data_IF_988427195285
#
_entry.id   IF_988427195285
#
_cell.length_a   1.000
_cell.length_b   1.000
_cell.length_c   1.000
_cell.angle_alpha   90.00
_cell.angle_beta   90.00
_cell.angle_gamma   90.00
#
_symmetry.space_group_name_H-M   'P 1'
#
loop_
_entity.id
_entity.type
_entity.pdbx_description
1 polymer ?
#
# COMPACT_ATOMS: atom_id res chain seq x y z
N UNK A 1 -78.50 0.00 -5.91
CA UNK A 1 -78.51 -2.01 -5.39
C UNK A 1 -77.25 -2.12 -6.29
N UNK A 2 -76.79 -2.64 -5.16
CA UNK A 2 -75.32 -3.50 -5.81
C UNK A 2 -74.10 -2.60 -5.81
N UNK A 3 -73.11 -2.38 -5.24
CA UNK A 3 -71.65 -2.59 -5.11
C UNK A 3 -70.57 -3.97 -5.59
N UNK A 4 -69.73 -3.81 -6.03
CA UNK A 4 -68.97 -5.63 -5.83
C UNK A 4 -67.53 -4.53 -6.41
N UNK A 5 -66.68 -4.73 -5.35
CA UNK A 5 -65.47 -4.94 -4.94
C UNK A 5 -64.37 -5.79 -5.43
N UNK A 6 -63.27 -5.21 -6.60
CA UNK A 6 -61.89 -6.25 -6.46
C UNK A 6 -61.96 -7.37 -6.43
N UNK A 7 -60.30 -8.08 -6.86
CA UNK A 7 -59.32 -7.83 -6.88
C UNK A 7 -58.09 -6.95 -7.86
N UNK A 8 -57.46 -6.90 -7.88
CA UNK A 8 -55.83 -6.63 -8.50
C UNK A 8 -55.56 -7.72 -8.00
N UNK A 9 -54.89 -8.16 -9.29
CA UNK A 9 -53.75 -9.30 -9.77
C UNK A 9 -52.17 -8.73 -9.49
N UNK A 10 -51.93 -8.87 -8.54
CA UNK A 10 -50.07 -8.65 -7.84
C UNK A 10 -49.43 -10.16 -8.84
N UNK A 11 -48.75 -9.37 -9.44
CA UNK A 11 -47.62 -9.88 -10.06
C UNK A 11 -46.10 -9.93 -9.18
N UNK A 12 -46.17 -10.81 -8.30
CA UNK A 12 -44.96 -11.28 -7.38
C UNK A 12 -43.98 -11.84 -8.08
N UNK A 13 -43.33 -11.91 -8.96
CA UNK A 13 -41.98 -12.38 -9.44
C UNK A 13 -40.63 -11.70 -8.05
N UNK A 14 -40.54 -12.92 -7.07
CA UNK A 14 -39.29 -12.15 -6.66
C UNK A 14 -38.17 -12.87 -6.82
N UNK A 15 -37.51 -11.54 -7.86
CA UNK A 15 -36.04 -11.77 -8.36
C UNK A 15 -35.53 -11.70 -7.38
N UNK A 16 -35.10 -13.18 -7.36
CA UNK A 16 -33.90 -14.21 -6.64
C UNK A 16 -32.56 -13.63 -7.12
N UNK A 17 -32.26 -12.73 -7.35
CA UNK A 17 -30.92 -11.75 -7.41
C UNK A 17 -29.92 -12.55 -6.21
N UNK A 18 -28.84 -13.45 -6.79
CA UNK A 18 -27.91 -14.12 -6.31
C UNK A 18 -26.72 -13.05 -5.42
N UNK A 19 -27.08 -12.66 -4.18
CA UNK A 19 -26.57 -11.58 -3.45
C UNK A 19 -24.98 -12.92 -3.37
N UNK A 20 -24.37 -12.94 -4.08
CA UNK A 20 -23.06 -13.44 -3.38
C UNK A 20 -22.11 -12.91 -3.26
N UNK A 21 -22.00 -11.99 -2.32
CA UNK A 21 -21.10 -11.51 -1.17
C UNK A 21 -19.92 -11.97 -1.54
N UNK A 22 -19.10 -11.18 -2.02
CA UNK A 22 -17.50 -11.99 -1.73
C UNK A 22 -17.20 -12.42 -0.24
N UNK A 23 -17.07 -13.50 -0.23
CA UNK A 23 -16.60 -14.14 0.43
C UNK A 23 -14.84 -13.53 0.73
N UNK A 24 -15.05 -12.47 1.27
CA UNK A 24 -13.26 -11.94 2.31
C UNK A 24 -13.17 -13.19 2.89
N UNK A 25 -12.23 -13.90 1.97
CA UNK A 25 -11.51 -14.79 3.09
C UNK A 25 -10.08 -14.51 3.45
N UNK A 26 -10.81 -14.72 5.22
CA UNK A 26 -9.79 -14.46 6.05
C UNK A 26 -8.41 -14.39 5.34
N UNK A 27 -6.97 -13.89 5.77
CA UNK A 27 -6.06 -14.56 5.84
C UNK A 27 -5.66 -15.75 6.04
N UNK A 28 -5.20 -17.08 6.20
CA UNK A 28 -4.75 -17.71 6.17
C UNK A 28 -4.04 -17.33 7.38
N UNK A 29 -4.07 -18.51 8.65
CA UNK A 29 -3.40 -18.20 9.93
C UNK A 29 -1.73 -18.63 9.60
N UNK A 30 -1.33 -17.43 9.71
CA UNK A 30 0.26 -17.53 9.52
C UNK A 30 0.81 -17.63 10.96
N UNK A 31 0.22 -17.96 12.04
CA UNK A 31 0.91 -17.51 13.40
C UNK A 31 2.27 -18.39 13.60
N UNK A 32 2.42 -19.58 12.62
CA UNK A 32 3.07 -20.34 12.56
C UNK A 32 4.79 -19.61 11.76
N UNK A 33 4.55 -18.52 11.47
CA UNK A 33 5.73 -17.82 10.59
C UNK A 33 6.43 -17.00 11.67
N UNK A 34 7.73 -17.47 11.99
CA UNK A 34 8.76 -17.01 13.04
C UNK A 34 8.95 -15.42 12.73
N UNK A 35 8.72 -14.93 13.54
CA UNK A 35 8.75 -13.21 13.37
C UNK A 35 9.91 -12.92 12.58
N UNK A 36 10.42 -11.99 11.86
CA UNK A 36 11.54 -11.76 10.96
C UNK A 36 12.54 -11.07 12.32
N UNK A 37 13.90 -11.74 12.28
CA UNK A 37 14.88 -11.15 12.92
C UNK A 37 15.65 -9.76 12.83
N UNK A 38 15.41 -8.71 13.70
CA UNK A 38 16.20 -7.28 12.95
C UNK A 38 17.06 -7.18 11.92
N UNK A 39 16.70 -6.24 11.29
CA UNK A 39 18.01 -6.37 10.38
C UNK A 39 19.12 -5.17 11.16
N UNK A 40 20.34 -5.88 10.56
CA UNK A 40 21.55 -5.29 11.22
C UNK A 40 21.43 -4.03 10.81
N UNK A 41 22.51 -3.05 11.51
CA UNK A 41 22.77 -1.46 11.31
C UNK A 41 23.16 -1.68 9.96
N UNK A 42 23.06 -0.76 9.25
CA UNK A 42 23.43 0.02 7.81
C UNK A 42 24.69 0.07 7.91
N UNK A 43 25.67 -0.62 6.58
CA UNK A 43 26.74 -0.63 6.63
C UNK A 43 26.97 0.15 5.68
N UNK A 44 28.78 0.98 5.11
CA UNK A 44 28.90 2.02 4.51
C UNK A 44 28.38 3.13 3.96
N UNK A 45 27.69 3.98 3.33
CA UNK A 45 27.48 5.22 3.15
C UNK A 45 25.96 5.60 4.09
N UNK A 46 25.69 5.84 4.87
CA UNK A 46 24.19 6.49 5.13
C UNK A 46 23.99 7.12 4.77
N UNK A 47 22.15 7.59 4.03
CA UNK A 47 21.94 8.94 3.67
C UNK A 47 20.97 9.13 4.39
N UNK A 48 20.15 10.05 4.69
CA UNK A 48 19.25 10.18 5.86
C UNK A 48 18.26 11.28 4.83
N UNK A 49 16.74 10.83 4.51
CA UNK A 49 15.70 11.74 3.75
C UNK A 49 14.72 11.80 4.96
N UNK A 50 13.94 13.12 4.28
CA UNK A 50 12.98 13.38 5.08
C UNK A 50 11.71 14.01 4.20
N UNK A 51 12.31 14.75 3.01
CA UNK A 51 11.44 15.41 1.56
C UNK A 51 11.38 14.45 0.17
N UNK A 52 10.52 14.76 -0.58
CA UNK A 52 10.79 13.67 -1.98
C UNK A 52 11.79 14.40 -2.65
N UNK A 53 12.50 15.61 -2.48
CA UNK A 53 13.22 16.17 -3.52
C UNK A 53 14.87 15.26 -2.96
N UNK A 54 15.10 15.32 -1.11
CA UNK A 54 15.96 14.25 -0.49
C UNK A 54 16.33 13.17 -0.97
N UNK A 55 15.15 12.21 -1.37
CA UNK A 55 14.95 11.12 -1.67
C UNK A 55 15.27 10.75 -3.11
N UNK A 56 14.86 11.40 -4.14
CA UNK A 56 15.86 11.67 -5.52
C UNK A 56 16.66 11.93 -5.62
N UNK A 57 17.70 12.87 -4.56
CA UNK A 57 18.78 13.28 -4.57
C UNK A 57 19.75 12.04 -3.99
N UNK A 58 19.04 11.29 -3.20
CA UNK A 58 19.71 10.17 -2.06
C UNK A 58 19.85 9.49 -3.64
N UNK A 59 18.86 9.32 -4.20
CA UNK A 59 18.83 7.91 -5.38
C UNK A 59 20.25 8.04 -6.58
N UNK A 60 20.35 9.54 -6.52
CA UNK A 60 21.52 9.82 -7.57
C UNK A 60 22.78 9.78 -6.88
N UNK A 61 22.50 10.04 -5.42
CA UNK A 61 24.13 10.14 -4.94
C UNK A 61 24.84 9.00 -4.09
N UNK A 62 23.94 8.03 -3.81
CA UNK A 62 24.06 6.80 -3.13
C UNK A 62 25.07 6.19 -3.91
N UNK A 63 26.35 5.34 -3.32
CA UNK A 63 27.24 4.54 -3.87
C UNK A 63 26.87 3.01 -3.18
N UNK A 64 27.72 1.88 -4.18
CA UNK A 64 27.36 0.50 -4.03
C UNK A 64 27.75 0.23 -2.78
N UNK A 65 26.88 -0.63 -1.69
CA UNK A 65 26.85 -1.11 -0.41
C UNK A 65 25.63 0.19 0.12
N UNK A 66 25.50 1.06 -0.03
CA UNK A 66 25.04 2.47 0.32
C UNK A 66 23.53 2.12 1.26
N UNK A 67 23.12 2.77 2.30
CA UNK A 67 21.71 2.85 3.07
C UNK A 67 20.99 3.71 3.11
N UNK A 68 19.89 4.05 2.07
CA UNK A 68 19.18 5.60 2.03
C UNK A 68 17.73 5.31 3.36
N UNK A 69 18.17 5.81 4.21
CA UNK A 69 17.12 6.05 5.41
C UNK A 69 15.58 6.87 5.24
N UNK A 70 14.90 6.50 5.07
CA UNK A 70 13.62 7.42 5.13
C UNK A 70 12.73 7.76 6.40
N UNK A 71 12.69 9.13 6.65
CA UNK A 71 11.82 9.03 8.02
C UNK A 71 10.42 8.93 8.00
N UNK A 72 9.72 9.09 8.78
CA UNK A 72 8.08 8.64 8.76
C UNK A 72 7.27 9.73 8.26
N UNK A 73 6.68 9.19 7.14
CA UNK A 73 6.13 10.28 6.41
C UNK A 73 5.03 9.78 4.89
N UNK A 74 4.84 10.93 4.59
CA UNK A 74 4.01 10.72 3.50
C UNK A 74 4.53 11.15 1.93
N UNK A 75 5.17 10.69 1.01
CA UNK A 75 5.38 11.13 0.18
C UNK A 75 4.65 10.92 -1.06
N UNK A 76 4.56 12.21 -1.77
CA UNK A 76 3.85 12.74 -3.21
C UNK A 76 5.12 12.27 -3.79
N UNK A 77 4.86 11.22 -4.85
CA UNK A 77 6.29 10.66 -5.57
C UNK A 77 5.29 11.49 -7.50
N UNK A 78 6.69 12.71 -7.94
CA UNK A 78 5.57 13.25 -8.90
C UNK A 78 6.34 12.49 -10.26
N UNK A 79 6.86 11.69 -10.06
CA UNK A 79 6.97 10.53 -10.97
C UNK A 79 7.43 8.81 -10.75
N UNK A 80 8.35 8.25 -11.22
CA UNK A 80 8.72 6.78 -10.52
C UNK A 80 9.82 7.37 -10.02
N UNK A 81 10.12 6.45 -8.94
CA UNK A 81 11.75 6.65 -8.25
C UNK A 81 12.20 5.09 -8.87
N UNK A 82 13.84 5.57 -9.24
CA UNK A 82 14.70 4.57 -9.59
C UNK A 82 15.68 4.97 -8.73
N UNK A 83 16.45 3.74 -8.66
CA UNK A 83 17.78 3.29 -7.77
C UNK A 83 18.63 2.47 -9.50
N UNK A 84 19.38 3.58 -9.97
CA UNK A 84 20.62 2.64 -10.68
C UNK A 84 21.81 2.22 -10.26
N UNK A 85 22.09 2.71 -8.80
CA UNK A 85 23.29 2.10 -7.99
C UNK A 85 22.80 0.76 -7.62
N UNK A 86 23.75 -0.28 -7.75
CA UNK A 86 24.07 -1.61 -7.66
C UNK A 86 24.14 -1.72 -5.88
N UNK A 87 23.46 -2.64 -5.25
CA UNK A 87 23.73 -2.96 -3.71
C UNK A 87 23.57 -1.83 -3.09
N UNK A 88 22.09 -1.40 -3.16
CA UNK A 88 21.56 -0.36 -2.52
C UNK A 88 19.90 -0.40 -1.63
N UNK A 89 20.63 -0.09 -0.06
CA UNK A 89 19.47 -0.71 0.75
C UNK A 89 18.29 0.79 0.64
N UNK A 90 17.03 0.48 0.65
CA UNK A 90 16.40 1.76 1.18
C UNK A 90 15.17 1.09 1.88
N UNK A 91 15.00 1.98 3.44
CA UNK A 91 14.31 1.49 4.32
C UNK A 91 13.81 2.65 5.38
N UNK A 92 12.81 2.35 6.04
CA UNK A 92 11.97 3.48 6.53
C UNK A 92 13.28 3.51 7.92
N UNK A 93 13.61 4.22 8.50
CA UNK A 93 14.41 4.64 10.23
C UNK A 93 13.85 4.54 11.06
N UNK A 94 12.30 4.52 11.38
CA UNK A 94 12.15 3.80 12.11
C UNK A 94 11.58 2.11 12.54
N UNK A 95 12.26 1.94 11.00
CA UNK A 95 11.86 0.34 11.17
C UNK A 95 10.71 0.12 11.17
N UNK A 96 9.52 0.99 10.72
CA UNK A 96 7.95 0.33 10.82
C UNK A 96 7.99 0.69 9.18
N UNK A 97 7.38 -0.22 8.29
CA UNK A 97 6.91 -0.11 7.05
C UNK A 97 5.38 0.61 6.79
N UNK A 98 4.91 0.55 8.03
CA UNK A 98 3.74 1.54 7.76
C UNK A 98 3.51 2.63 7.60
N UNK A 99 4.53 3.64 8.35
CA UNK A 99 5.30 4.83 8.24
C UNK A 99 5.85 5.52 7.54
N UNK A 100 6.17 4.80 6.20
CA UNK A 100 6.59 5.92 5.15
C UNK A 100 5.63 4.92 4.39
N UNK A 101 5.15 6.17 3.42
CA UNK A 101 4.23 6.06 2.26
C UNK A 101 4.67 6.65 0.93
N UNK A 102 5.12 6.05 0.11
CA UNK A 102 5.68 6.72 -0.88
C UNK A 102 4.31 6.51 -1.99
N UNK A 103 3.50 7.62 -2.52
CA UNK A 103 2.38 7.69 -2.54
C UNK A 103 2.30 8.23 -4.20
N UNK A 104 1.93 7.28 -5.77
CA UNK A 104 2.00 7.09 -6.64
C UNK A 104 0.66 7.86 -7.42
N UNK A 105 0.06 8.72 -6.32
CA UNK A 105 -1.75 8.84 -7.04
C UNK A 105 -1.68 10.16 -8.17
N UNK A 106 -0.29 11.05 -7.83
CA UNK A 106 -0.39 12.32 -8.44
C UNK A 106 1.01 12.05 -9.93
N UNK A 107 1.49 11.28 -9.54
CA UNK A 107 2.87 10.71 -10.88
C UNK A 107 1.94 11.05 -11.87
N UNK A 108 2.78 11.82 -12.94
CA UNK A 108 2.61 12.14 -14.06
C UNK A 108 3.68 11.23 -15.68
N UNK A 109 3.68 10.27 -15.20
CA UNK A 109 4.32 9.44 -15.99
C UNK A 109 4.09 9.23 -17.37
#
# INVERSE_FOLDING_TARGET
MLNLERPALAALVPALLFLVAPVDAAPPDFSWLPSAPKLPPPEGQVIRVSTVDQLFQAASDIRPGGTILVADGHYMMPRYFELRTDDVTLRSQSCDRHKVILDGAESSS
#
